data_IF_420709484738
#
_entry.id   IF_420709484738
#
_cell.length_a   1.000
_cell.length_b   1.000
_cell.length_c   1.000
_cell.angle_alpha   90.00
_cell.angle_beta   90.00
_cell.angle_gamma   90.00
#
_symmetry.space_group_name_H-M   'P 1'
#
loop_
_entity.id
_entity.type
_entity.pdbx_description
1 polymer ?
#
# COMPACT_ATOMS: atom_id res chain seq x y z
N UNK A 1 -20.01 19.78 -13.34
CA UNK A 1 -20.35 19.55 -11.96
C UNK A 1 -19.11 18.61 -11.74
N UNK A 2 -19.04 18.82 -10.22
CA UNK A 2 -17.77 17.84 -10.24
C UNK A 2 -18.41 16.23 -9.40
N UNK A 3 -17.34 15.52 -10.17
CA UNK A 3 -18.11 13.97 -10.20
C UNK A 3 -18.01 13.67 -8.73
N UNK A 4 -18.96 13.14 -8.66
CA UNK A 4 -19.72 12.66 -6.90
C UNK A 4 -18.68 10.93 -7.29
N UNK A 5 -17.52 11.17 -6.23
CA UNK A 5 -16.76 9.69 -5.85
C UNK A 5 -17.71 8.33 -5.28
N UNK A 6 -17.95 7.81 -6.46
CA UNK A 6 -18.44 6.54 -5.18
C UNK A 6 -17.92 6.07 -3.78
N UNK A 7 -19.33 5.89 -3.22
CA UNK A 7 -18.66 5.89 -1.46
C UNK A 7 -19.04 4.50 -1.14
N UNK A 8 -20.06 3.30 -2.38
CA UNK A 8 -20.58 2.29 -2.12
C UNK A 8 -20.63 1.76 -3.67
N UNK A 9 -20.24 0.38 -3.53
CA UNK A 9 -20.46 -0.44 -4.89
C UNK A 9 -21.39 -0.28 -5.68
N UNK A 10 -22.56 0.38 -4.62
CA UNK A 10 -24.09 0.67 -5.96
C UNK A 10 -24.01 1.77 -6.37
N UNK A 11 -23.19 2.48 -5.94
CA UNK A 11 -22.53 4.06 -7.02
C UNK A 11 -21.98 3.76 -7.95
N UNK A 12 -21.28 2.54 -7.91
CA UNK A 12 -20.40 2.20 -9.25
C UNK A 12 -20.89 1.27 -10.20
N UNK A 13 -21.85 2.58 -11.17
CA UNK A 13 -22.64 1.35 -12.64
C UNK A 13 -21.92 1.64 -13.78
N UNK A 14 -22.23 0.50 -14.30
CA UNK A 14 -21.28 0.30 -16.24
C UNK A 14 -21.02 1.43 -16.82
N UNK A 15 -22.47 2.25 -16.12
CA UNK A 15 -21.90 3.78 -17.64
C UNK A 15 -21.39 4.62 -16.70
N UNK A 16 -20.74 4.63 -15.23
CA UNK A 16 -19.66 5.48 -14.42
C UNK A 16 -18.16 4.44 -14.90
N UNK A 17 -18.40 3.06 -14.91
CA UNK A 17 -17.04 2.55 -15.08
C UNK A 17 -16.80 2.70 -16.78
N UNK A 18 -17.11 2.95 -17.98
CA UNK A 18 -17.10 3.28 -18.51
C UNK A 18 -16.69 4.75 -19.13
N UNK A 19 -16.82 5.42 -18.26
CA UNK A 19 -16.86 7.04 -18.76
C UNK A 19 -15.44 7.11 -17.78
N UNK A 20 -15.23 6.32 -16.98
CA UNK A 20 -14.24 6.12 -16.12
C UNK A 20 -12.92 5.77 -16.83
N UNK A 21 -13.27 4.62 -17.54
CA UNK A 21 -11.97 3.74 -18.46
C UNK A 21 -11.84 4.22 -19.68
N UNK A 22 -13.08 4.89 -20.08
CA UNK A 22 -12.69 5.94 -21.49
C UNK A 22 -11.76 6.81 -21.29
N UNK A 23 -12.10 7.59 -20.18
CA UNK A 23 -10.56 8.66 -19.62
C UNK A 23 -9.37 8.05 -19.52
N UNK A 24 -9.28 7.53 -18.91
CA UNK A 24 -7.77 6.57 -18.71
C UNK A 24 -7.48 6.14 -20.07
N UNK A 25 -8.22 5.91 -21.09
CA UNK A 25 -7.83 5.21 -22.99
C UNK A 25 -7.75 3.95 -22.36
N UNK A 26 -8.62 3.52 -21.35
CA UNK A 26 -7.98 1.66 -20.86
C UNK A 26 -8.87 0.99 -22.30
N UNK A 27 -10.04 1.73 -23.07
CA UNK A 27 -11.22 1.16 -24.09
C UNK A 27 -12.36 1.75 -24.03
N UNK A 28 -12.45 1.42 -25.40
CA UNK A 28 -13.57 2.47 -26.25
C UNK A 28 -14.80 1.63 -25.86
N UNK A 29 -15.04 0.35 -25.68
CA UNK A 29 -16.18 -0.48 -25.50
C UNK A 29 -16.80 0.19 -24.49
N UNK A 30 -18.02 -0.48 -24.28
CA UNK A 30 -18.86 -0.09 -23.66
C UNK A 30 -19.39 -1.25 -22.61
N UNK A 31 -19.31 -1.24 -21.11
CA UNK A 31 -19.76 -1.99 -19.99
C UNK A 31 -21.17 -2.05 -20.03
N UNK A 32 -21.64 -3.32 -20.16
CA UNK A 32 -22.92 -3.12 -20.31
C UNK A 32 -23.38 -4.03 -18.75
N UNK A 33 -22.57 -4.63 -18.51
CA UNK A 33 -22.61 -5.13 -16.69
C UNK A 33 -21.55 -5.17 -16.07
N UNK A 34 -21.52 -5.15 -14.63
CA UNK A 34 -20.14 -5.32 -13.58
C UNK A 34 -20.62 -5.83 -12.56
N UNK A 35 -20.36 -7.35 -12.12
CA UNK A 35 -20.34 -8.05 -11.12
C UNK A 35 -19.38 -8.09 -9.87
N UNK A 36 -19.89 -7.23 -8.70
CA UNK A 36 -19.06 -7.44 -7.59
C UNK A 36 -19.18 -8.47 -6.62
N UNK A 37 -17.72 -8.90 -6.30
CA UNK A 37 -17.10 -9.96 -5.11
C UNK A 37 -16.58 -9.18 -4.35
N UNK A 38 -16.96 -9.09 -3.08
CA UNK A 38 -16.29 -8.18 -1.68
C UNK A 38 -14.79 -9.65 -1.56
N UNK A 39 -13.94 -9.20 -1.64
CA UNK A 39 -12.31 -9.61 -1.26
C UNK A 39 -11.54 -9.08 0.22
N UNK A 40 -10.87 -9.72 0.97
CA UNK A 40 -10.20 -9.69 1.70
C UNK A 40 -10.78 -9.02 3.25
N UNK A 41 -12.10 -10.06 3.33
CA UNK A 41 -12.75 -9.76 4.33
C UNK A 41 -11.66 -10.51 5.28
N UNK A 42 -11.47 -11.52 5.52
CA UNK A 42 -10.50 -12.74 6.32
C UNK A 42 -9.08 -11.54 6.78
N UNK A 43 -8.72 -11.18 5.80
CA UNK A 43 -7.44 -10.26 6.01
C UNK A 43 -6.98 -8.85 6.89
N UNK A 44 -8.34 -8.74 8.01
CA UNK A 44 -7.97 -7.73 8.60
C UNK A 44 -8.20 -6.11 7.80
N UNK A 45 -8.58 -5.72 7.05
CA UNK A 45 -8.39 -4.51 6.01
C UNK A 45 -9.17 -3.62 6.74
N UNK A 46 -8.52 -2.33 7.11
CA UNK A 46 -9.53 -1.13 7.97
C UNK A 46 -10.64 -0.97 7.89
N UNK A 47 -11.96 -1.95 7.40
CA UNK A 47 -13.02 -1.42 7.02
C UNK A 47 -13.06 -0.56 5.52
N UNK A 48 -11.64 -0.71 4.78
CA UNK A 48 -12.02 -0.19 3.53
C UNK A 48 -12.64 -1.39 1.98
N UNK A 49 -13.82 -0.92 1.60
CA UNK A 49 -14.44 -1.87 0.72
C UNK A 49 -13.52 -2.30 -0.20
N UNK A 50 -12.85 -3.64 -0.49
CA UNK A 50 -12.21 -4.16 -1.29
C UNK A 50 -13.29 -4.96 -2.00
N UNK A 51 -13.61 -4.84 -3.53
CA UNK A 51 -14.40 -5.71 -4.44
C UNK A 51 -13.73 -5.84 -5.65
N UNK A 52 -13.80 -7.23 -5.88
CA UNK A 52 -13.35 -7.42 -7.52
C UNK A 52 -14.57 -7.11 -8.48
N UNK A 53 -14.53 -6.66 -9.20
CA UNK A 53 -15.51 -6.44 -10.45
C UNK A 53 -14.91 -7.52 -11.64
N UNK A 54 -16.43 -8.36 -12.28
CA UNK A 54 -16.30 -8.76 -13.41
C UNK A 54 -16.63 -7.55 -14.43
N UNK A 55 -16.64 -7.74 -15.50
CA UNK A 55 -16.63 -6.87 -15.98
C UNK A 55 -17.41 -7.53 -17.64
N UNK A 56 -18.70 -7.11 -18.33
CA UNK A 56 -18.89 -7.56 -19.37
C UNK A 56 -19.44 -6.20 -20.42
N UNK A 57 -18.50 -6.49 -21.77
CA UNK A 57 -18.65 -5.30 -22.81
C UNK A 57 -19.25 -5.80 -24.11
N UNK A 58 -20.27 -4.68 -24.39
CA UNK A 58 -20.92 -4.60 -25.58
C UNK A 58 -19.91 -5.19 -26.92
N UNK A 59 -18.99 -5.10 -27.21
CA UNK A 59 -18.40 -5.50 -27.72
C UNK A 59 -16.80 -6.65 -27.07
N UNK A 60 -16.05 -7.33 -28.21
CA UNK A 60 -14.58 -7.48 -27.82
C UNK A 60 -13.74 -6.69 -27.83
N UNK A 61 -13.12 -6.41 -26.45
CA UNK A 61 -12.19 -5.47 -26.38
C UNK A 61 -10.91 -6.19 -25.47
N UNK A 62 -10.09 -7.41 -26.18
CA UNK A 62 -8.62 -7.93 -25.84
C UNK A 62 -7.72 -7.08 -24.90
N UNK A 63 -7.59 -6.10 -25.19
CA UNK A 63 -6.94 -4.95 -24.39
C UNK A 63 -7.35 -4.16 -23.11
N UNK A 64 -8.79 -4.60 -22.55
CA UNK A 64 -9.18 -4.14 -22.07
C UNK A 64 -9.06 -4.98 -20.73
N UNK A 65 -9.23 -4.91 -19.17
CA UNK A 65 -9.39 -5.68 -18.30
C UNK A 65 -10.75 -6.36 -18.17
N UNK A 66 -10.92 -7.71 -18.01
CA UNK A 66 -12.09 -8.37 -17.96
C UNK A 66 -12.55 -8.42 -16.40
N UNK A 67 -11.46 -8.05 -15.59
CA UNK A 67 -11.60 -8.15 -14.29
C UNK A 67 -10.87 -6.92 -13.52
N UNK A 68 -11.83 -6.52 -12.43
CA UNK A 68 -10.99 -5.41 -11.66
C UNK A 68 -11.01 -5.63 -10.73
N UNK A 69 -10.08 -4.62 -9.60
CA UNK A 69 -10.43 -4.53 -7.82
C UNK A 69 -10.84 -2.58 -7.54
N UNK A 70 -11.59 -2.90 -7.11
CA UNK A 70 -11.88 -1.44 -6.15
C UNK A 70 -11.87 -1.51 -5.04
N UNK A 71 -11.14 -0.64 -4.59
CA UNK A 71 -10.81 0.00 -3.20
C UNK A 71 -11.34 1.12 -2.96
N UNK A 72 -12.18 0.76 -1.73
CA UNK A 72 -13.35 2.26 -1.67
C UNK A 72 -12.44 2.30 -0.18
N UNK A 73 -12.58 3.71 0.28
CA UNK A 73 -12.93 4.39 1.28
C UNK A 73 -13.75 3.65 2.58
N UNK A 74 -13.92 3.90 3.60
CA UNK A 74 -14.38 3.11 4.68
C UNK A 74 -15.72 4.08 4.77
N UNK A 75 -16.72 3.24 4.89
CA UNK A 75 -18.60 3.41 4.83
C UNK A 75 -18.45 4.10 5.76
N UNK A 76 -18.03 4.02 7.26
CA UNK A 76 -18.54 4.27 8.72
C UNK A 76 -17.71 5.91 8.39
N UNK A 77 -18.50 7.12 8.87
CA UNK A 77 -17.99 8.16 8.53
C UNK A 77 -16.21 8.31 9.39
N UNK A 78 -16.66 8.00 10.40
CA UNK A 78 -15.49 7.39 11.96
C UNK A 78 -14.56 7.52 11.22
N UNK A 79 -14.54 6.21 10.68
CA UNK A 79 -13.21 5.51 10.21
C UNK A 79 -12.65 5.81 8.65
N UNK A 80 -13.63 6.81 7.99
CA UNK A 80 -13.44 7.39 6.65
C UNK A 80 -12.51 8.39 7.32
N UNK A 81 -13.14 9.20 8.31
CA UNK A 81 -12.33 10.20 8.66
C UNK A 81 -10.79 10.05 9.20
N UNK A 82 -10.78 9.08 10.30
CA UNK A 82 -9.75 8.60 10.96
C UNK A 82 -8.59 8.36 9.72
N UNK A 83 -9.20 7.58 8.43
CA UNK A 83 -8.07 6.98 7.27
C UNK A 83 -8.14 8.54 6.62
N UNK A 84 -8.65 9.73 6.78
CA UNK A 84 -8.93 10.00 5.71
C UNK A 84 -6.97 10.72 4.66
N UNK A 85 -6.31 10.73 5.79
CA UNK A 85 -4.75 10.90 5.20
C UNK A 85 -4.18 10.19 4.50
N UNK A 86 -4.62 8.53 4.90
CA UNK A 86 -3.71 7.67 4.52
C UNK A 86 -4.70 7.43 3.13
N UNK A 87 -5.69 7.03 2.52
CA UNK A 87 -6.67 7.56 1.73
C UNK A 87 -5.77 8.23 0.71
N UNK A 88 -6.18 9.52 1.03
CA UNK A 88 -5.52 10.89 0.25
C UNK A 88 -3.82 10.44 -0.50
N UNK A 89 -3.02 10.21 0.34
CA UNK A 89 -1.82 9.65 -0.05
C UNK A 89 -2.12 8.34 -0.96
N UNK A 90 -2.63 7.31 -0.37
CA UNK A 90 -2.85 6.36 -1.57
C UNK A 90 -3.58 6.75 -3.11
N UNK A 91 -4.69 7.30 -2.73
CA UNK A 91 -4.46 8.40 -4.25
C UNK A 91 -3.53 8.90 -4.64
N UNK A 92 -3.03 9.54 -4.34
CA UNK A 92 -1.91 10.25 -4.93
C UNK A 92 -0.99 10.12 -5.57
N UNK A 93 -0.95 8.35 -4.99
CA UNK A 93 0.10 7.63 -4.74
C UNK A 93 -0.10 7.10 -6.36
N UNK A 94 -1.13 6.75 -6.77
CA UNK A 94 -1.82 5.99 -7.92
C UNK A 94 -1.88 6.59 -8.67
N UNK A 95 -2.09 7.71 -8.30
CA UNK A 95 -2.41 9.33 -9.67
C UNK A 95 -1.13 9.05 -10.51
N UNK A 96 -0.05 9.58 -9.31
CA UNK A 96 1.31 10.10 -9.73
C UNK A 96 1.81 8.46 -11.03
N UNK A 97 1.06 7.71 -11.13
CA UNK A 97 1.75 6.18 -11.56
C UNK A 97 0.81 6.12 -13.28
N UNK A 98 0.16 7.19 -13.18
CA UNK A 98 -0.94 7.25 -14.66
C UNK A 98 -0.26 8.49 -16.34
N UNK A 99 0.06 7.73 -17.16
CA UNK A 99 -0.89 6.47 -17.41
C UNK A 99 0.48 5.63 -17.46
N UNK A 100 -0.22 4.47 -16.69
CA UNK A 100 1.35 3.74 -16.57
C UNK A 100 2.88 4.12 -16.19
N UNK A 101 3.14 2.95 -15.31
CA UNK A 101 4.78 3.24 -14.78
C UNK A 101 4.88 1.93 -14.80
N UNK A 102 6.15 1.58 -15.24
CA UNK A 102 6.66 0.46 -15.28
C UNK A 102 7.58 -0.05 -13.77
N UNK A 103 6.92 0.98 -12.75
CA UNK A 103 7.08 0.25 -11.35
C UNK A 103 6.53 -1.04 -11.47
N UNK A 104 6.94 -2.19 -10.28
CA UNK A 104 6.50 -2.91 -9.52
C UNK A 104 5.28 -3.20 -8.57
N UNK A 105 3.75 -2.32 -9.23
CA UNK A 105 2.58 -2.20 -8.36
C UNK A 105 1.89 -2.29 -9.75
N UNK A 106 0.56 -2.70 -8.75
CA UNK A 106 -0.85 -2.83 -9.76
C UNK A 106 -0.88 -1.78 -10.68
N UNK A 107 -1.32 -2.13 -12.11
CA UNK A 107 -2.04 -1.00 -12.88
C UNK A 107 -2.60 -0.24 -12.39
N UNK A 108 -2.87 1.00 -12.12
CA UNK A 108 -3.89 1.88 -11.80
C UNK A 108 -4.97 2.34 -13.56
N UNK A 109 -5.79 2.09 -13.15
CA UNK A 109 -7.31 2.38 -14.30
C UNK A 109 -7.55 3.70 -13.75
N UNK A 110 -7.84 4.11 -12.48
CA UNK A 110 -8.34 5.21 -12.09
C UNK A 110 -7.90 5.55 -10.49
N UNK A 111 -7.76 6.62 -10.31
CA UNK A 111 -7.78 7.01 -8.77
C UNK A 111 -8.43 8.27 -8.20
N UNK A 112 -9.09 8.42 -7.53
CA UNK A 112 -9.71 9.66 -6.86
C UNK A 112 -9.80 10.06 -5.47
N UNK A 113 -10.02 11.18 -4.74
CA UNK A 113 -9.71 11.67 -3.54
C UNK A 113 -10.92 12.74 -3.51
N UNK A 114 -11.25 12.76 -2.67
CA UNK A 114 -12.27 14.22 -2.11
C UNK A 114 -11.92 14.90 -1.09
N UNK A 115 -11.08 15.78 -0.87
CA UNK A 115 -10.11 15.78 0.35
C UNK A 115 -11.44 16.50 1.44
N UNK A 116 -12.90 17.15 0.95
CA UNK A 116 -14.05 17.70 1.75
C UNK A 116 -14.59 16.41 2.20
N UNK A 117 -14.97 15.03 1.98
CA UNK A 117 -15.68 14.60 2.11
C UNK A 117 -14.64 13.52 2.88
N UNK A 118 -13.67 12.74 1.86
CA UNK A 118 -12.88 11.87 2.82
C UNK A 118 -12.88 11.02 2.29
N UNK A 119 -14.15 10.73 0.82
CA UNK A 119 -14.52 9.69 -0.18
C UNK A 119 -13.25 9.59 -1.00
N UNK A 120 -12.84 8.23 -1.49
CA UNK A 120 -11.85 7.68 -2.57
C UNK A 120 -11.89 6.32 -2.91
N UNK A 121 -11.80 6.56 -3.86
CA UNK A 121 -11.51 5.14 -5.28
C UNK A 121 -10.24 5.05 -5.97
N UNK A 122 -9.92 3.48 -5.78
CA UNK A 122 -8.98 3.13 -6.77
C UNK A 122 -9.62 2.13 -7.73
N UNK A 123 -9.27 2.20 -8.59
CA UNK A 123 -9.48 1.10 -9.68
C UNK A 123 -8.31 0.41 -9.78
N UNK A 124 -7.70 -0.55 -9.70
CA UNK A 124 -6.26 -1.46 -9.88
C UNK A 124 -6.88 -2.81 -10.56
N UNK A 125 -5.26 -3.22 -11.58
CA UNK A 125 -5.64 -4.00 -11.92
C UNK A 125 -5.45 -5.26 -10.97
N UNK A 126 -6.34 -6.40 -11.46
CA UNK A 126 -6.71 -7.39 -10.51
C UNK A 126 -5.48 -8.54 -10.92
N UNK A 127 -4.98 -9.29 -9.50
CA UNK A 127 -3.53 -9.73 -9.02
C UNK A 127 -4.04 -11.21 -8.94
N UNK A 128 -5.41 -11.89 -9.52
CA UNK A 128 -5.73 -13.16 -9.17
C UNK A 128 -4.68 -13.91 -9.65
N UNK A 129 -3.82 -13.46 -10.91
CA UNK A 129 -2.50 -14.32 -11.89
C UNK A 129 -1.45 -14.86 -10.91
N UNK A 130 -1.60 -13.63 -9.75
CA UNK A 130 -0.52 -13.67 -8.60
C UNK A 130 -0.46 -14.83 -7.49
N UNK A 131 0.69 -14.71 -6.50
CA UNK A 131 0.43 -15.41 -5.37
C UNK A 131 0.71 -14.66 -4.16
N UNK A 132 -0.19 -14.81 -3.26
CA UNK A 132 0.17 -14.22 -2.07
C UNK A 132 0.69 -15.14 -0.67
N UNK A 133 1.76 -14.55 -0.09
CA UNK A 133 2.37 -15.22 1.23
C UNK A 133 1.64 -15.07 2.40
N UNK A 134 1.22 -15.96 3.11
CA UNK A 134 0.84 -15.47 4.58
C UNK A 134 1.71 -14.62 5.63
N UNK A 135 1.61 -13.80 6.02
CA UNK A 135 1.99 -12.54 6.81
C UNK A 135 2.53 -13.93 7.89
N UNK A 136 2.06 -14.92 8.34
CA UNK A 136 2.82 -15.66 9.53
C UNK A 136 3.87 -16.38 9.19
N UNK A 137 3.84 -17.47 7.59
CA UNK A 137 4.64 -17.94 7.31
C UNK A 137 5.90 -17.37 7.11
N UNK A 138 5.90 -15.88 6.75
CA UNK A 138 6.83 -15.25 5.80
C UNK A 138 7.22 -15.64 4.35
N UNK A 139 8.45 -14.40 4.10
CA UNK A 139 9.09 -15.04 2.86
C UNK A 139 10.06 -15.70 2.57
N UNK A 140 10.57 -16.57 2.12
CA UNK A 140 11.40 -17.94 1.92
C UNK A 140 12.52 -16.63 1.24
N UNK A 141 14.06 -16.93 0.77
CA UNK A 141 14.82 -16.67 0.31
C UNK A 141 14.56 -15.85 -1.10
N UNK A 142 14.31 -16.46 -1.72
CA UNK A 142 13.76 -16.54 -3.49
C UNK A 142 12.76 -15.30 -3.66
N UNK A 143 11.94 -15.66 -2.79
CA UNK A 143 10.55 -14.31 -2.34
C UNK A 143 11.40 -12.90 -2.40
N UNK A 144 11.61 -13.42 -0.82
CA UNK A 144 12.87 -11.80 -0.53
C UNK A 144 13.37 -10.97 -1.23
N UNK A 145 14.22 -12.31 -1.75
CA UNK A 145 15.09 -11.49 -3.54
C UNK A 145 14.00 -10.96 -4.46
N UNK A 146 13.03 -11.37 -4.93
CA UNK A 146 12.14 -10.46 -5.59
C UNK A 146 11.48 -9.39 -5.21
N UNK A 147 11.59 -8.79 -3.77
CA UNK A 147 10.70 -7.94 -3.16
C UNK A 147 11.72 -7.36 -2.98
N UNK A 148 13.56 -7.20 -2.28
CA UNK A 148 14.56 -6.94 -2.51
C UNK A 148 14.56 -5.44 -3.95
N UNK A 149 14.17 -6.61 -5.09
CA UNK A 149 14.67 -6.71 -6.59
C UNK A 149 13.26 -5.11 -6.92
N UNK A 150 12.12 -4.87 -6.34
CA UNK A 150 11.24 -4.53 -6.51
C UNK A 150 11.54 -3.17 -5.85
N UNK A 151 11.95 -3.15 -4.89
CA UNK A 151 11.83 -2.05 -3.90
C UNK A 151 13.07 -1.42 -4.50
N UNK A 152 14.22 -1.90 -4.90
CA UNK A 152 15.58 -1.28 -5.88
C UNK A 152 14.73 -0.44 -6.95
N UNK A 153 14.10 -1.46 -7.87
CA UNK A 153 13.45 -0.60 -8.81
C UNK A 153 12.48 0.62 -8.73
N UNK A 154 11.68 0.45 -7.45
CA UNK A 154 11.24 1.73 -6.99
C UNK A 154 12.17 2.93 -5.98
N UNK A 155 12.97 2.54 -5.79
CA UNK A 155 13.89 3.56 -5.16
C UNK A 155 14.76 4.17 -6.19
N UNK A 156 15.30 3.69 -7.07
CA UNK A 156 15.44 4.16 -8.05
C UNK A 156 14.97 4.94 -8.96
N UNK A 157 14.02 4.68 -8.91
CA UNK A 157 12.85 5.52 -9.95
C UNK A 157 13.37 7.29 -9.34
N UNK A 158 12.52 7.01 -7.76
CA UNK A 158 12.44 8.31 -7.55
C UNK A 158 13.71 8.77 -6.37
N UNK A 159 14.84 8.29 -6.48
CA UNK A 159 16.16 8.74 -5.81
C UNK A 159 16.57 9.82 -6.38
N UNK A 160 16.47 10.95 -5.05
CA UNK A 160 16.87 12.04 -5.13
C UNK A 160 16.11 13.16 -5.93
N UNK A 161 14.95 12.18 -6.44
CA UNK A 161 14.09 13.41 -7.74
C UNK A 161 13.61 14.72 -6.59
N UNK A 162 13.40 15.47 -7.19
CA UNK A 162 12.62 16.95 -7.01
C UNK A 162 10.94 16.64 -6.87
N UNK A 163 10.51 15.93 -7.19
CA UNK A 163 9.38 15.60 -7.03
C UNK A 163 8.76 15.25 -6.08
N UNK A 164 9.70 14.56 -5.04
CA UNK A 164 9.60 14.66 -3.92
C UNK A 164 9.87 15.55 -2.37
N UNK A 165 10.10 16.67 -2.60
CA UNK A 165 10.15 17.65 -2.16
C UNK A 165 9.46 18.15 -1.04
N UNK A 166 7.68 18.38 -2.07
CA UNK A 166 6.94 18.58 -1.29
C UNK A 166 6.15 17.77 -0.17
N UNK A 167 6.56 16.51 -0.47
CA UNK A 167 5.82 15.02 1.10
C UNK A 167 6.70 15.19 2.25
N UNK A 168 6.05 15.71 3.11
CA UNK A 168 6.65 15.54 4.19
C UNK A 168 7.61 13.82 4.67
N UNK A 169 8.61 13.70 5.09
CA UNK A 169 8.92 12.03 5.61
C UNK A 169 8.11 12.11 6.76
N UNK A 170 7.98 13.01 7.93
CA UNK A 170 7.88 12.51 9.11
C UNK A 170 5.63 13.04 8.91
N UNK A 171 5.38 12.72 8.01
CA UNK A 171 4.11 13.66 8.03
C UNK A 171 3.03 12.36 9.17
N UNK A 172 3.43 11.18 9.01
CA UNK A 172 3.04 9.78 9.80
C UNK A 172 3.34 10.27 11.42
N UNK A 173 4.31 10.84 11.80
CA UNK A 173 4.32 11.11 13.18
C UNK A 173 3.15 12.16 12.99
N UNK A 174 2.55 12.69 12.79
CA UNK A 174 1.55 14.16 13.09
C UNK A 174 0.32 13.27 12.37
N UNK A 175 0.14 12.35 11.56
CA UNK A 175 -1.00 11.91 11.63
C UNK A 175 -1.61 11.02 12.57
N UNK A 176 -0.72 9.93 13.25
CA UNK A 176 -0.50 9.16 14.16
C UNK A 176 -0.23 9.53 15.59
N UNK A 177 -0.57 9.39 16.64
CA UNK A 177 -0.23 9.56 17.96
C UNK A 177 1.41 9.17 18.26
N UNK A 178 1.84 8.95 17.54
CA UNK A 178 3.13 7.52 16.92
C UNK A 178 3.76 8.15 18.67
N UNK A 179 4.36 9.45 18.96
CA UNK A 179 5.44 9.72 20.41
C UNK A 179 4.59 9.52 21.45
N UNK A 180 3.52 9.55 21.58
CA UNK A 180 2.70 9.31 22.63
C UNK A 180 2.28 7.69 22.61
N UNK A 181 2.45 7.33 21.73
CA UNK A 181 2.17 5.27 21.81
C UNK A 181 4.03 5.08 22.09
N UNK A 182 4.32 5.52 21.84
CA UNK A 182 6.18 4.81 21.95
C UNK A 182 6.57 5.08 23.23
N UNK A 183 5.77 6.40 23.82
CA UNK A 183 6.25 6.33 25.33
C UNK A 183 5.84 4.93 26.29
N UNK A 184 4.47 4.70 25.64
CA UNK A 184 4.23 3.16 26.47
C UNK A 184 4.53 1.72 25.84
N UNK A 185 5.41 2.16 24.52
CA UNK A 185 5.69 0.75 24.15
C UNK A 185 6.40 -0.13 24.94
N UNK A 186 7.45 0.27 25.99
CA UNK A 186 8.17 -0.63 26.82
C UNK A 186 6.92 -1.62 28.02
N UNK A 187 6.03 -1.02 28.48
CA UNK A 187 5.37 -1.53 29.31
C UNK A 187 3.98 -2.80 28.41
N UNK A 188 4.19 -2.21 27.44
CA UNK A 188 3.10 -2.54 26.52
C UNK A 188 3.78 -4.24 25.73
N UNK A 189 4.84 -4.03 25.19
CA UNK A 189 6.07 -5.25 25.08
C UNK A 189 6.04 -6.24 26.06
N UNK A 190 6.40 -5.98 27.76
CA UNK A 190 6.27 -6.72 28.95
C UNK A 190 4.67 -7.48 28.85
N UNK A 191 3.82 -6.92 28.70
CA UNK A 191 2.22 -7.57 28.89
C UNK A 191 1.69 -8.27 28.25
N UNK A 192 2.15 -7.85 26.37
CA UNK A 192 2.26 -8.90 25.29
C UNK A 192 2.56 -9.76 25.30
N UNK A 193 4.16 -9.66 26.32
CA UNK A 193 5.56 -10.78 25.41
C UNK A 193 5.70 -11.44 27.12
N UNK A 194 4.55 -11.91 27.84
CA UNK A 194 4.54 -12.02 29.42
C UNK A 194 5.61 -13.61 29.14
N UNK A 195 5.25 -14.34 28.01
CA UNK A 195 6.07 -15.63 28.04
C UNK A 195 7.50 -15.93 27.63
N UNK A 196 8.21 -14.39 27.46
CA UNK A 196 9.29 -14.05 26.80
C UNK A 196 9.73 -13.68 28.01
N UNK A 197 10.91 -14.14 28.31
CA UNK A 197 11.93 -12.87 29.01
C UNK A 197 12.93 -12.05 27.79
N UNK A 198 12.49 -10.83 28.44
CA UNK A 198 12.90 -9.42 27.26
C UNK A 198 14.27 -9.36 28.03
N UNK A 199 15.45 -9.10 27.35
CA UNK A 199 16.44 -8.27 27.84
C UNK A 199 16.13 -7.29 28.50
N UNK A 200 16.84 -6.68 29.41
CA UNK A 200 16.74 -5.24 29.68
C UNK A 200 17.39 -4.06 28.59
N UNK A 201 18.78 -4.68 28.10
CA UNK A 201 18.86 -4.10 27.15
C UNK A 201 18.02 -3.87 26.07
N UNK A 202 17.21 -4.35 25.55
CA UNK A 202 16.05 -4.57 24.79
C UNK A 202 15.10 -3.32 24.92
N UNK A 203 14.66 -3.37 26.57
CA UNK A 203 13.58 -2.58 27.02
C UNK A 203 14.44 -1.26 27.01
N UNK A 204 16.08 -1.05 27.59
CA UNK A 204 16.64 0.19 27.60
C UNK A 204 16.58 0.75 26.08
N UNK A 205 17.07 0.08 25.02
CA UNK A 205 17.19 0.57 23.69
C UNK A 205 15.61 0.94 23.00
N UNK A 206 13.92 0.37 23.51
CA UNK A 206 13.07 0.76 23.19
C UNK A 206 12.92 2.15 23.96
N UNK A 207 13.21 2.21 25.05
CA UNK A 207 12.82 3.21 26.12
C UNK A 207 13.68 4.56 25.09
N UNK A 208 14.96 4.47 24.76
CA UNK A 208 16.01 5.54 24.22
C UNK A 208 15.06 5.74 23.23
N UNK A 209 14.79 4.70 22.05
CA UNK A 209 13.89 5.06 20.75
C UNK A 209 12.89 5.82 21.31
N UNK A 210 11.84 5.68 22.39
CA UNK A 210 10.65 6.18 22.46
C UNK A 210 11.57 7.87 22.96
N UNK A 211 12.01 7.93 23.63
CA UNK A 211 12.20 10.01 23.97
C UNK A 211 13.02 10.07 22.82
N UNK A 212 13.16 9.61 21.56
CA UNK A 212 14.12 10.31 20.90
C UNK A 212 13.39 10.14 19.36
N UNK A 213 12.52 9.77 19.37
CA UNK A 213 11.27 9.35 18.25
C UNK A 213 11.75 10.32 17.77
N UNK A 214 11.14 11.56 17.68
CA UNK A 214 11.01 12.45 16.63
C UNK A 214 12.40 13.17 15.75
N UNK A 215 13.76 12.97 16.72
CA UNK A 215 14.93 13.55 16.02
C UNK A 215 15.83 12.07 15.12
N UNK A 216 15.37 11.09 15.94
CA UNK A 216 15.80 10.11 15.19
C UNK A 216 14.96 10.02 13.52
N UNK A 217 13.58 9.95 13.39
CA UNK A 217 12.88 9.79 12.39
C UNK A 217 13.07 10.99 11.42
N UNK A 218 13.30 12.36 11.90
CA UNK A 218 13.69 13.48 11.14
C UNK A 218 15.14 13.05 9.95
N UNK A 219 16.37 12.68 11.34
CA UNK A 219 17.49 12.01 10.64
C UNK A 219 17.16 11.08 9.01
N UNK A 220 16.57 10.26 9.96
CA UNK A 220 15.94 8.64 8.79
C UNK A 220 14.90 9.15 7.32
N UNK A 221 14.03 9.94 7.86
CA UNK A 221 13.19 10.17 6.61
C UNK A 221 13.01 11.26 5.67
N UNK A 222 13.84 12.31 6.35
CA UNK A 222 14.81 14.14 5.74
C UNK A 222 15.90 14.05 5.21
N UNK A 223 16.83 13.41 5.75
CA UNK A 223 18.25 13.31 5.38
C UNK A 223 18.52 12.71 4.26
N UNK A 224 18.89 13.12 2.91
CA UNK A 224 19.20 12.31 1.74
C UNK A 224 20.33 11.61 1.90
N UNK A 225 20.47 10.96 1.53
CA UNK A 225 19.67 10.33 -0.19
C UNK A 225 18.50 10.23 0.32
N UNK A 226 17.28 10.42 -0.44
CA UNK A 226 16.00 10.08 -0.43
C UNK A 226 15.41 9.35 -1.39
N UNK A 227 14.40 9.14 -1.49
CA UNK A 227 13.50 8.44 -2.21
C UNK A 227 11.76 8.06 -2.19
N UNK A 228 11.00 6.99 -2.40
CA UNK A 228 9.93 7.20 -2.18
C UNK A 228 9.92 5.72 -1.62
N UNK A 229 9.08 5.84 -0.61
CA UNK A 229 9.20 4.69 0.62
C UNK A 229 7.57 4.07 0.24
N UNK A 230 7.52 2.39 0.77
CA UNK A 230 5.84 2.21 0.69
C UNK A 230 5.94 1.98 2.36
N UNK A 231 6.99 2.10 3.12
CA UNK A 231 6.93 1.86 4.53
C UNK A 231 6.23 0.72 5.46
N UNK A 232 5.65 -0.15 4.40
CA UNK A 232 4.40 -0.98 5.37
C UNK A 232 4.59 -2.45 4.00
N UNK A 233 5.95 -2.34 4.00
CA UNK A 233 6.12 -3.88 3.00
C UNK A 233 6.19 -5.24 3.76
N UNK A 234 5.02 -5.26 4.23
CA UNK A 234 5.38 -6.52 4.49
C UNK A 234 4.47 -7.53 3.59
N UNK A 235 4.54 -9.29 3.89
CA UNK A 235 4.39 -10.25 2.70
C UNK A 235 3.27 -9.99 2.62
N UNK A 236 1.99 -9.58 3.46
CA UNK A 236 0.45 -9.83 2.75
C UNK A 236 0.23 -8.86 1.75
N UNK A 237 1.17 -6.98 2.39
CA UNK A 237 0.83 -6.38 0.94
C UNK A 237 1.76 -6.89 -0.55
N UNK A 238 2.30 -7.96 -0.41
CA UNK A 238 2.78 -8.39 -1.69
C UNK A 238 2.08 -9.80 -2.52
N UNK A 239 2.37 -9.53 -3.55
CA UNK A 239 1.88 -10.23 -5.02
C UNK A 239 3.25 -10.83 -5.87
N UNK A 240 3.39 -12.46 -5.79
CA UNK A 240 4.38 -13.08 -6.37
C UNK A 240 3.32 -13.56 -7.79
N UNK A 241 4.01 -13.13 -9.15
CA UNK A 241 3.80 -13.66 -10.26
C UNK A 241 4.37 -15.10 -10.31
N UNK A 242 3.01 -16.16 -10.60
CA UNK A 242 3.51 -17.53 -10.94
C UNK A 242 4.77 -18.37 -11.48
N UNK A 243 4.66 -17.30 -12.79
CA UNK A 243 5.88 -17.90 -13.79
C UNK A 243 6.96 -17.65 -13.07
N UNK A 244 7.60 -18.97 -13.19
CA UNK A 244 9.65 -18.80 -12.99
C UNK A 244 10.33 -18.59 -13.89
N UNK A 245 9.93 -17.09 -14.82
CA UNK A 245 10.69 -16.42 -15.15
C UNK A 245 11.22 -14.60 -14.05
N UNK A 246 11.68 -13.50 -14.57
CA UNK A 246 11.86 -12.67 -14.22
C UNK A 246 10.53 -11.88 -13.66
N UNK A 247 9.37 -13.05 -12.39
CA UNK A 247 8.15 -12.25 -12.34
C UNK A 247 8.50 -11.56 -10.76
N UNK A 248 8.13 -10.25 -11.05
CA UNK A 248 8.50 -8.81 -10.33
C UNK A 248 7.49 -9.65 -8.98
N UNK A 249 7.72 -9.43 -7.79
CA UNK A 249 6.98 -9.09 -6.69
C UNK A 249 6.08 -7.48 -6.89
N UNK A 250 4.53 -7.32 -6.76
CA UNK A 250 3.99 -6.44 -7.33
C UNK A 250 3.75 -5.82 -5.67
N UNK A 251 4.11 -4.68 -5.00
CA UNK A 251 3.32 -4.16 -4.36
C UNK A 251 2.64 -3.42 -4.12
N UNK A 252 1.51 -3.56 -2.95
CA UNK A 252 0.72 -2.76 -2.80
C UNK A 252 -0.15 -2.43 -1.55
N UNK A 253 -1.64 -1.70 -1.72
CA UNK A 253 -1.34 -0.63 -0.40
C UNK A 253 -0.67 0.46 0.19
N UNK A 254 -0.66 1.30 -0.53
CA UNK A 254 0.86 2.70 -0.37
C UNK A 254 0.09 3.43 0.64
N UNK A 255 -0.97 3.19 1.54
CA UNK A 255 -1.51 4.13 2.26
C UNK A 255 -0.23 4.54 3.43
N UNK A 256 0.77 4.17 3.56
CA UNK A 256 2.26 4.68 4.24
C UNK A 256 2.87 5.26 3.26
N UNK A 257 2.54 5.34 2.08
CA UNK A 257 3.86 6.10 1.18
C UNK A 257 4.26 7.92 2.08
N UNK A 258 5.68 7.25 1.73
CA UNK A 258 6.44 8.76 1.45
C UNK A 258 7.61 9.00 1.01
N UNK A 259 8.55 9.91 1.83
CA UNK A 259 9.62 9.72 1.12
C UNK A 259 10.83 9.51 2.54
N UNK A 260 12.00 9.20 2.09
CA UNK A 260 12.91 8.91 2.97
C UNK A 260 14.09 7.92 2.40
N UNK A 261 14.82 7.56 3.55
CA UNK A 261 15.50 6.72 2.74
C UNK A 261 15.38 5.17 2.80
N UNK A 262 15.60 4.93 1.44
CA UNK A 262 15.44 3.05 1.09
C UNK A 262 15.91 2.12 1.90
N UNK A 263 17.03 2.00 2.38
CA UNK A 263 17.13 0.85 3.40
C UNK A 263 15.57 0.68 4.50
N UNK A 264 15.02 1.65 4.94
CA UNK A 264 13.70 1.55 5.64
C UNK A 264 13.08 0.26 5.17
N UNK A 265 12.44 0.62 3.75
CA UNK A 265 11.76 -0.74 3.42
C UNK A 265 12.32 -1.82 3.47
N UNK A 266 13.57 -1.72 3.13
CA UNK A 266 14.21 -3.46 3.20
C UNK A 266 14.49 -4.01 4.40
N UNK A 267 14.91 -3.08 5.43
CA UNK A 267 14.60 -3.14 6.70
C UNK A 267 13.38 -3.95 7.19
N UNK A 268 12.71 -3.14 7.42
CA UNK A 268 11.18 -3.24 7.61
C UNK A 268 10.85 -4.53 7.39
N UNK A 269 10.50 -4.99 5.90
CA UNK A 269 10.01 -5.94 5.05
C UNK A 269 11.34 -7.13 5.49
N UNK A 270 12.80 -7.50 5.83
CA UNK A 270 13.32 -8.33 6.13
C UNK A 270 13.20 -8.94 7.71
N UNK A 271 12.59 -7.47 8.36
CA UNK A 271 11.96 -7.80 10.17
C UNK A 271 10.69 -8.56 10.19
N UNK A 272 9.68 -7.77 9.52
CA UNK A 272 8.05 -8.57 9.52
C UNK A 272 7.91 -9.96 8.86
N UNK A 273 9.08 -10.26 7.51
CA UNK A 273 8.30 -10.76 6.66
C UNK A 273 9.32 -12.07 6.46
N UNK A 274 10.92 -11.81 7.11
CA UNK A 274 11.69 -13.55 6.74
C UNK A 274 12.15 -13.67 8.03
N UNK A 275 12.24 -15.23 7.52
CA UNK A 275 12.49 -16.01 8.92
C UNK A 275 13.99 -15.53 9.65
N UNK A 276 14.34 -15.46 10.76
CA UNK A 276 15.47 -15.16 11.16
C UNK A 276 16.62 -16.36 11.09
N UNK A 277 16.12 -17.82 11.13
CA UNK A 277 17.22 -17.98 10.67
C UNK A 277 17.70 -18.32 9.17
N UNK A 278 16.52 -18.13 8.17
CA UNK A 278 16.80 -17.29 6.58
C UNK A 278 17.69 -16.04 6.49
N UNK A 279 17.57 -15.44 7.09
CA UNK A 279 17.83 -13.68 7.53
C UNK A 279 19.44 -13.97 7.93
N UNK A 280 20.11 -14.92 8.36
CA UNK A 280 21.10 -15.25 8.97
C UNK A 280 22.06 -15.67 8.00
N UNK A 281 21.28 -16.34 7.00
CA UNK A 281 22.13 -17.12 5.49
C UNK A 281 22.14 -16.17 4.64
N UNK A 282 21.49 -15.14 4.47
CA UNK A 282 21.32 -14.02 3.15
C UNK A 282 23.03 -13.38 3.56
#
# INVERSE_FOLDING_TARGET
MPRQIPTSPADITPDWLTETLRTSKTTTAHITSAEFVRIGEDEGFTGCGLYRITLTYDRPSPEAPQTLVAKLAPQDPKMRNLMRAANAREAEFYQSQLPGNPLPVPRCYHADFDPETGASILLLQDLRAYRSVPFIKGCGPADAKRVIEALAALHAKWWNSAALAPLSGVSMLKEYPFDQVWLYYPEKVKVLMQSIDIPVTFLDLGNFIAQNAAPIFSNLLETAPITCLHRDVQADNVMFAKSTGSGTAVLFDWQFAGKGRGPYDVAYFLISSVDPAQRRQM
#
